data_IF_878110987074
#
_entry.id   IF_878110987074
#
_cell.length_a   1.000
_cell.length_b   1.000
_cell.length_c   1.000
_cell.angle_alpha   90.00
_cell.angle_beta   90.00
_cell.angle_gamma   90.00
#
_symmetry.space_group_name_H-M   'P 1'
#
loop_
_entity.id
_entity.type
_entity.pdbx_description
1 polymer ?
#
# COMPACT_ATOMS: atom_id res chain seq x y z
N UNK A 1 58.71 -31.03 20.06
CA UNK A 1 57.46 -30.88 18.91
C UNK A 1 56.23 -30.98 19.22
N UNK A 2 55.99 -29.65 18.38
CA UNK A 2 54.72 -30.14 17.75
C UNK A 2 53.49 -29.68 19.32
N UNK A 3 52.98 -28.58 19.24
CA UNK A 3 51.91 -28.14 19.88
C UNK A 3 50.11 -28.39 18.70
N UNK A 4 49.21 -28.54 19.39
CA UNK A 4 48.23 -28.32 19.70
C UNK A 4 46.70 -28.43 20.15
N UNK A 5 46.74 -26.94 20.64
CA UNK A 5 45.58 -27.33 21.38
C UNK A 5 44.71 -26.70 20.34
N UNK A 6 43.42 -27.44 20.64
CA UNK A 6 42.54 -26.81 19.82
C UNK A 6 41.37 -26.37 20.59
N UNK A 7 41.02 -24.95 21.28
CA UNK A 7 39.72 -24.43 21.50
C UNK A 7 37.96 -25.13 21.06
N UNK A 8 37.49 -25.06 22.24
CA UNK A 8 36.02 -25.42 22.07
C UNK A 8 35.61 -23.49 22.16
N UNK A 9 34.99 -22.81 21.25
CA UNK A 9 34.26 -22.03 20.79
C UNK A 9 33.27 -22.18 21.02
N UNK A 10 32.71 -21.88 22.04
CA UNK A 10 31.22 -21.65 22.24
C UNK A 10 30.60 -20.17 21.53
N UNK A 11 29.89 -20.47 20.26
CA UNK A 11 29.56 -19.83 19.41
C UNK A 11 28.16 -18.48 20.45
N UNK A 12 28.10 -18.07 21.29
CA UNK A 12 27.11 -17.23 21.92
C UNK A 12 26.43 -16.12 20.65
N UNK A 13 25.72 -16.61 19.82
CA UNK A 13 25.40 -15.90 18.27
C UNK A 13 24.53 -16.25 17.70
N UNK A 14 22.85 -16.58 17.71
CA UNK A 14 22.11 -16.18 17.18
C UNK A 14 20.83 -17.03 17.98
N UNK A 15 20.62 -16.07 19.13
CA UNK A 15 18.96 -16.71 19.91
C UNK A 15 18.37 -15.34 19.34
N UNK A 16 17.83 -14.89 17.97
CA UNK A 16 16.38 -14.63 18.00
C UNK A 16 16.23 -14.12 16.23
N UNK A 17 15.71 -15.42 15.37
CA UNK A 17 15.05 -15.51 14.17
C UNK A 17 14.31 -16.30 14.32
N UNK A 18 13.46 -16.49 15.09
CA UNK A 18 11.67 -17.14 15.39
C UNK A 18 11.01 -16.15 15.48
N UNK A 19 9.42 -16.16 14.72
CA UNK A 19 8.43 -15.82 15.31
C UNK A 19 8.41 -14.25 14.44
N UNK A 20 8.02 -14.35 13.10
CA UNK A 20 6.92 -13.27 12.22
C UNK A 20 6.74 -13.64 11.57
N UNK A 21 6.04 -15.40 11.18
CA UNK A 21 5.66 -15.57 9.82
C UNK A 21 4.80 -16.35 10.09
N UNK A 22 3.63 -15.81 11.29
CA UNK A 22 2.40 -16.32 11.06
C UNK A 22 1.56 -15.16 11.60
N UNK A 23 1.23 -14.10 10.64
CA UNK A 23 0.44 -13.07 10.74
C UNK A 23 -0.41 -13.97 10.54
N UNK A 24 -2.16 -13.34 10.73
CA UNK A 24 -3.21 -13.51 10.46
C UNK A 24 -3.46 -12.97 9.42
N UNK A 25 -4.14 -13.83 8.37
CA UNK A 25 -4.57 -12.49 6.41
C UNK A 25 -5.09 -11.55 6.97
N UNK A 26 -5.84 -11.06 8.19
CA UNK A 26 -6.22 -9.47 8.41
C UNK A 26 -4.87 -8.40 8.90
N UNK A 27 -3.94 -8.88 9.25
CA UNK A 27 -2.43 -8.34 9.87
C UNK A 27 -1.54 -8.13 8.47
N UNK A 28 -2.49 -8.50 7.75
CA UNK A 28 -1.32 -8.52 5.91
C UNK A 28 -1.04 -6.82 5.74
N UNK A 29 -0.22 -6.06 5.50
CA UNK A 29 0.30 -4.88 5.18
C UNK A 29 -0.44 -3.65 6.40
N UNK A 30 -0.69 -4.37 7.37
CA UNK A 30 -1.19 -3.52 8.72
C UNK A 30 -0.15 -2.87 8.92
N UNK A 31 1.47 -3.36 8.66
CA UNK A 31 2.73 -2.84 9.41
C UNK A 31 4.08 -2.50 8.11
N UNK A 32 4.71 -2.85 8.28
CA UNK A 32 6.01 -2.95 7.25
C UNK A 32 5.50 -2.90 5.84
N UNK A 33 5.82 -2.74 4.90
CA UNK A 33 5.43 -2.58 3.70
C UNK A 33 6.46 -2.06 2.68
N UNK A 34 6.17 -2.70 1.61
CA UNK A 34 7.14 -2.36 0.30
C UNK A 34 6.64 -2.19 -1.20
N UNK A 35 6.93 -1.38 -2.26
CA UNK A 35 6.30 -0.52 -3.07
C UNK A 35 7.49 -0.48 -4.43
N UNK A 36 7.85 -1.06 -5.47
CA UNK A 36 8.98 -1.29 -6.11
C UNK A 36 10.26 -1.60 -5.53
N UNK A 37 11.21 -0.51 -5.63
CA UNK A 37 12.31 -0.67 -4.41
C UNK A 37 12.57 -0.20 -3.33
N UNK A 38 11.25 0.47 -3.24
CA UNK A 38 11.07 1.33 -1.56
C UNK A 38 10.46 0.47 -0.15
N UNK A 39 10.61 0.58 0.83
CA UNK A 39 10.50 -0.36 2.12
C UNK A 39 9.76 1.21 3.16
N UNK A 40 8.89 1.23 3.71
CA UNK A 40 8.21 1.96 4.32
C UNK A 40 8.47 0.87 5.68
N UNK A 41 8.56 1.17 6.84
CA UNK A 41 9.07 0.93 7.56
C UNK A 41 7.67 0.95 9.04
N UNK A 42 6.50 1.98 8.46
CA UNK A 42 5.22 2.50 9.04
C UNK A 42 5.25 2.23 10.19
N UNK A 43 6.08 3.14 11.41
CA UNK A 43 6.21 2.73 12.74
C UNK A 43 4.93 3.07 13.75
N UNK A 44 4.22 3.66 13.15
CA UNK A 44 2.71 3.94 13.87
C UNK A 44 1.72 3.32 13.13
N UNK A 45 1.95 1.95 12.40
CA UNK A 45 0.63 0.90 11.95
C UNK A 45 -0.35 1.86 11.52
N UNK A 46 -1.38 1.28 11.12
CA UNK A 46 -2.82 1.23 10.42
C UNK A 46 -3.02 2.78 10.86
N UNK A 47 -3.10 3.80 10.70
CA UNK A 47 -3.40 5.52 10.67
C UNK A 47 -4.78 5.80 9.70
N UNK A 48 -5.55 4.66 8.85
CA UNK A 48 -6.04 5.52 7.45
C UNK A 48 -7.84 5.92 8.24
N UNK A 49 -8.21 7.52 7.91
CA UNK A 49 -9.36 7.21 8.05
C UNK A 49 -10.35 7.38 6.79
N UNK A 50 -11.68 7.16 6.99
CA UNK A 50 -13.12 6.34 6.09
C UNK A 50 -13.64 7.29 6.26
N UNK A 51 -14.78 8.21 5.61
CA UNK A 51 -15.99 8.77 5.76
C UNK A 51 -16.81 8.54 4.65
N UNK A 52 -17.98 8.24 4.78
CA UNK A 52 -18.58 7.60 3.48
C UNK A 52 -19.76 9.40 3.73
N UNK A 53 -20.31 9.78 2.35
CA UNK A 53 -20.53 11.01 2.05
C UNK A 53 -21.77 11.03 1.22
N UNK A 54 -22.82 11.04 1.45
CA UNK A 54 -24.14 10.50 0.71
C UNK A 54 -24.98 12.45 -0.14
N UNK A 55 -24.93 12.31 -1.24
CA UNK A 55 -25.73 13.48 -1.88
C UNK A 55 -27.30 13.04 -2.72
N UNK A 56 -28.34 12.41 -1.93
CA UNK A 56 -29.73 12.57 -2.45
C UNK A 56 -29.88 12.91 -3.62
N UNK A 57 -29.86 13.99 -3.69
CA UNK A 57 -30.40 15.07 -4.53
C UNK A 57 -29.46 15.22 -6.07
N UNK A 58 -28.43 15.01 -6.09
CA UNK A 58 -27.49 15.25 -7.10
C UNK A 58 -27.47 13.74 -8.12
N UNK A 59 -27.67 14.07 -9.00
CA UNK A 59 -27.46 13.29 -10.40
C UNK A 59 -26.20 12.92 -10.84
N UNK A 60 -25.05 13.94 -10.83
CA UNK A 60 -23.21 14.27 -10.96
C UNK A 60 -22.93 14.61 -9.97
N UNK A 61 -21.34 14.82 -9.75
CA UNK A 61 -20.50 15.20 -8.71
C UNK A 61 -19.58 15.27 -9.67
N UNK A 62 -18.66 16.39 -9.16
CA UNK A 62 -17.48 16.72 -10.20
C UNK A 62 -16.59 17.39 -9.08
N UNK A 63 -15.07 17.53 -9.32
CA UNK A 63 -14.21 18.18 -8.67
C UNK A 63 -12.70 17.00 -9.03
N UNK A 64 -12.69 16.69 -7.33
CA UNK A 64 -11.41 15.65 -7.39
C UNK A 64 -10.14 16.06 -8.27
N UNK A 65 -10.09 17.52 -8.77
CA UNK A 65 -8.71 17.04 -10.32
C UNK A 65 -6.98 16.38 -9.07
N UNK A 66 -6.33 16.66 -10.19
CA UNK A 66 -6.38 15.85 -11.42
C UNK A 66 -6.78 14.45 -12.16
N UNK A 67 -7.27 14.65 -12.92
CA UNK A 67 -7.65 13.16 -13.84
C UNK A 67 -8.01 13.77 -15.01
N UNK A 68 -7.44 12.32 -16.25
CA UNK A 68 -7.79 12.60 -17.64
C UNK A 68 -8.73 12.03 -17.70
N UNK A 69 -9.88 11.99 -17.38
CA UNK A 69 -11.45 11.57 -17.34
C UNK A 69 -12.69 12.68 -17.66
N UNK A 70 -14.09 12.53 -17.94
CA UNK A 70 -14.73 13.20 -17.62
C UNK A 70 -14.85 13.90 -16.80
N UNK A 71 -15.67 15.53 -17.25
CA UNK A 71 -15.73 16.44 -15.79
C UNK A 71 -17.01 16.07 -15.23
N UNK A 72 -17.98 15.00 -15.47
CA UNK A 72 -18.69 14.26 -14.36
C UNK A 72 -18.11 12.93 -13.92
N UNK A 73 -17.90 13.08 -12.95
CA UNK A 73 -17.29 11.86 -11.98
C UNK A 73 -18.25 10.41 -12.20
N UNK A 74 -17.08 9.23 -12.58
CA UNK A 74 -18.14 8.40 -13.04
C UNK A 74 -18.09 7.31 -11.56
N UNK A 75 -19.07 6.44 -11.64
CA UNK A 75 -19.19 5.58 -10.67
C UNK A 75 -17.63 4.87 -11.06
N UNK A 76 -17.54 4.60 -9.32
CA UNK A 76 -15.95 3.44 -9.13
C UNK A 76 -16.36 2.03 -8.63
N UNK A 77 -17.34 1.78 -8.77
CA UNK A 77 -17.96 0.34 -7.93
C UNK A 77 -17.84 -0.40 -9.37
N UNK A 78 -16.96 -0.43 -10.32
CA UNK A 78 -16.74 -1.12 -11.75
C UNK A 78 -18.01 -1.55 -12.17
N UNK A 79 -19.50 -0.94 -12.03
CA UNK A 79 -20.45 -0.75 -12.79
C UNK A 79 -20.38 -0.47 -14.17
N UNK A 80 -21.41 -0.81 -14.73
CA UNK A 80 -21.03 -0.52 -16.17
C UNK A 80 -21.27 0.65 -17.05
N UNK A 81 -19.48 1.18 -17.42
CA UNK A 81 -19.27 2.43 -17.90
C UNK A 81 -19.02 3.42 -16.46
N UNK A 82 -18.70 2.44 -15.48
CA UNK A 82 -17.84 3.14 -13.99
C UNK A 82 -16.39 2.58 -14.56
N UNK A 83 -15.63 3.00 -13.36
CA UNK A 83 -14.36 2.72 -13.45
C UNK A 83 -14.07 1.31 -12.00
N UNK A 84 -13.05 0.64 -11.79
CA UNK A 84 -13.02 -0.75 -11.16
C UNK A 84 -11.92 -0.20 -10.55
N UNK A 85 -11.45 1.08 -10.32
CA UNK A 85 -10.78 1.76 -9.70
C UNK A 85 -10.95 2.84 -8.60
N UNK A 86 -10.82 3.38 -7.79
CA UNK A 86 -10.99 4.75 -6.97
C UNK A 86 -10.39 5.83 -7.64
N UNK A 87 -10.66 6.43 -8.10
CA UNK A 87 -9.95 8.06 -8.21
C UNK A 87 -8.80 8.39 -7.04
N UNK A 88 -7.46 8.12 -7.73
CA UNK A 88 -6.43 8.54 -6.84
C UNK A 88 -5.81 10.22 -6.88
N UNK A 89 -6.36 10.72 -5.40
CA UNK A 89 -5.43 11.92 -5.26
C UNK A 89 -4.09 11.74 -4.97
N UNK A 90 -2.71 11.53 -5.94
CA UNK A 90 -1.44 11.48 -4.97
C UNK A 90 -1.11 12.24 -6.19
N UNK A 91 -0.24 13.12 -5.93
CA UNK A 91 0.58 13.89 -6.91
C UNK A 91 1.83 12.90 -7.47
N UNK A 92 1.60 12.74 -8.53
CA UNK A 92 2.70 11.94 -9.06
C UNK A 92 2.74 11.92 -10.40
N UNK A 93 4.19 12.10 -11.29
CA UNK A 93 4.95 12.51 -12.21
C UNK A 93 4.52 11.01 -13.07
N UNK A 94 3.48 10.98 -13.84
CA UNK A 94 2.85 9.88 -14.56
C UNK A 94 3.49 9.90 -16.05
N UNK A 95 4.44 9.70 -16.60
CA UNK A 95 4.66 9.47 -18.20
C UNK A 95 4.06 8.78 -18.91
N UNK A 96 3.19 9.81 -19.90
CA UNK A 96 2.57 9.29 -21.05
C UNK A 96 1.32 8.61 -20.46
N UNK A 97 0.43 9.42 -19.53
CA UNK A 97 -0.58 9.63 -19.17
C UNK A 97 -1.31 8.83 -19.80
N UNK A 98 -2.63 7.70 -19.21
CA UNK A 98 -3.92 7.35 -20.62
C UNK A 98 -4.67 8.35 -20.52
N UNK A 99 -6.01 8.28 -21.80
CA UNK A 99 -6.94 8.61 -21.01
C UNK A 99 -8.35 7.92 -20.35
N UNK A 100 -9.34 8.49 -20.05
CA UNK A 100 -10.63 7.74 -19.80
C UNK A 100 -9.39 7.00 -18.41
N UNK A 101 -8.81 7.31 -17.59
CA UNK A 101 -8.80 6.26 -16.70
C UNK A 101 -8.77 6.85 -14.51
N UNK A 102 -9.12 6.61 -13.35
CA UNK A 102 -8.97 7.25 -12.61
C UNK A 102 -7.67 7.44 -12.08
N UNK A 103 -6.14 7.35 -12.50
CA UNK A 103 -5.23 7.77 -12.32
C UNK A 103 -4.94 9.19 -12.19
#
# INVERSE_FOLDING_TARGET
GDVTEGGHEVDAGAAAANEAAGGDEDERGMWEESFGSHRDSKPHGPTAIAMDIAFPAADAVYGIPEHASSMALKPTDGSDGGYKEPYRLYNLDVFEYELDEPM
#
